data_IF_557958544649
#
_entry.id   IF_557958544649
#
_cell.length_a   1.000
_cell.length_b   1.000
_cell.length_c   1.000
_cell.angle_alpha   90.00
_cell.angle_beta   90.00
_cell.angle_gamma   90.00
#
_symmetry.space_group_name_H-M   'P 1'
#
loop_
_entity.id
_entity.type
_entity.pdbx_description
1 polymer ?
#
# COMPACT_ATOMS: atom_id res chain seq x y z
N UNK A 1 44.27 82.12 -0.32
CA UNK A 1 43.14 80.95 -0.34
C UNK A 1 43.88 79.25 0.80
N UNK A 2 43.06 78.93 1.37
CA UNK A 2 44.07 77.50 2.60
C UNK A 2 43.05 76.30 2.09
N UNK A 3 44.48 76.07 1.51
CA UNK A 3 43.53 74.28 1.20
C UNK A 3 43.75 73.75 2.00
N UNK A 4 42.80 72.64 2.38
CA UNK A 4 42.47 71.70 3.66
C UNK A 4 42.77 70.19 3.25
N UNK A 5 43.29 69.73 3.97
CA UNK A 5 44.30 68.17 3.96
C UNK A 5 43.29 67.71 4.67
N UNK A 6 42.80 66.87 4.37
CA UNK A 6 42.11 65.87 5.31
C UNK A 6 43.18 65.08 6.00
N UNK A 7 43.83 64.54 7.14
CA UNK A 7 44.33 63.82 7.69
C UNK A 7 43.20 62.37 7.49
N UNK A 8 43.76 60.84 7.20
CA UNK A 8 43.34 59.94 7.25
C UNK A 8 43.75 59.14 8.74
N UNK A 9 43.30 59.24 9.46
CA UNK A 9 43.29 57.99 10.70
C UNK A 9 43.06 55.98 9.95
N UNK A 10 44.15 55.74 10.10
CA UNK A 10 44.24 54.22 9.70
C UNK A 10 44.08 53.61 10.87
N UNK A 11 42.83 53.27 11.28
CA UNK A 11 42.39 52.22 12.53
C UNK A 11 43.25 50.62 11.83
N UNK A 12 43.96 50.50 13.00
CA UNK A 12 44.24 49.09 12.94
C UNK A 12 43.92 48.26 13.97
N UNK A 13 43.03 47.46 14.02
CA UNK A 13 42.18 46.21 14.58
C UNK A 13 42.92 45.13 14.27
N UNK A 14 43.70 45.31 15.64
CA UNK A 14 44.08 43.64 16.00
C UNK A 14 43.28 42.22 16.51
N UNK A 15 42.68 41.50 15.90
CA UNK A 15 41.95 40.41 16.29
C UNK A 15 42.64 39.42 16.87
N UNK A 16 42.23 39.53 18.43
CA UNK A 16 42.74 38.50 19.12
C UNK A 16 41.75 36.88 19.05
N UNK A 17 42.34 36.05 18.68
CA UNK A 17 41.83 34.88 18.38
C UNK A 17 40.86 33.94 19.98
N UNK A 18 39.99 33.90 19.60
CA UNK A 18 38.51 33.06 21.26
C UNK A 18 39.46 32.07 21.31
N UNK A 19 39.46 31.19 22.33
CA UNK A 19 40.01 29.97 22.67
C UNK A 19 38.65 28.83 22.46
N UNK A 20 38.97 28.16 21.27
CA UNK A 20 38.22 27.30 21.53
C UNK A 20 38.31 26.25 22.74
N UNK A 21 37.12 26.24 23.65
CA UNK A 21 36.83 25.17 24.51
C UNK A 21 35.98 23.87 23.67
N UNK A 22 37.17 22.76 23.68
CA UNK A 22 36.67 21.58 23.54
C UNK A 22 35.59 21.62 24.24
N UNK A 23 34.24 20.93 24.48
CA UNK A 23 33.31 20.34 25.74
C UNK A 23 33.59 19.08 25.67
N UNK A 24 34.53 18.28 26.38
CA UNK A 24 34.76 17.11 26.43
C UNK A 24 32.95 16.55 26.78
N UNK A 25 32.76 15.94 25.58
CA UNK A 25 31.07 15.21 25.94
C UNK A 25 31.14 14.31 26.72
N UNK A 26 30.57 14.41 27.67
CA UNK A 26 30.30 13.95 29.17
C UNK A 26 29.47 12.20 28.35
N UNK A 27 30.70 11.55 28.78
CA UNK A 27 30.17 10.01 28.80
C UNK A 27 28.86 9.77 29.45
N UNK A 28 27.85 9.71 28.37
CA UNK A 28 26.37 8.94 29.15
C UNK A 28 26.32 8.00 30.18
N UNK A 29 26.25 7.72 31.19
CA UNK A 29 26.23 6.66 31.87
C UNK A 29 25.31 5.20 31.22
N UNK A 30 26.41 4.29 30.93
CA UNK A 30 25.46 3.27 30.42
C UNK A 30 24.36 2.85 30.99
N UNK A 31 22.91 3.26 29.90
CA UNK A 31 21.74 2.84 29.56
C UNK A 31 21.90 1.17 29.71
N UNK A 32 21.24 0.30 31.00
CA UNK A 32 21.59 -0.83 30.01
C UNK A 32 20.46 -0.86 29.38
N UNK A 33 21.41 -1.30 28.18
CA UNK A 33 20.46 -1.62 26.71
C UNK A 33 19.64 -2.65 26.90
N UNK A 34 18.28 -2.60 26.90
CA UNK A 34 17.12 -3.59 26.55
C UNK A 34 17.46 -3.95 25.38
N UNK A 35 17.12 -5.16 24.97
CA UNK A 35 17.41 -5.83 23.32
C UNK A 35 16.58 -4.64 22.68
N UNK A 36 17.00 -4.82 21.34
CA UNK A 36 16.13 -4.21 20.52
C UNK A 36 15.04 -4.72 20.21
N UNK A 37 14.48 -5.91 21.08
CA UNK A 37 13.30 -6.74 20.59
C UNK A 37 12.32 -6.97 21.86
N UNK A 38 12.62 -5.91 23.02
CA UNK A 38 12.33 -6.61 24.02
C UNK A 38 10.39 -6.04 24.36
N UNK A 39 9.95 -6.82 24.69
CA UNK A 39 8.29 -6.45 24.32
C UNK A 39 7.92 -6.50 23.03
N UNK A 40 8.48 -6.94 21.89
CA UNK A 40 8.24 -6.98 20.54
C UNK A 40 6.98 -7.91 20.58
N UNK A 41 5.61 -8.32 19.85
CA UNK A 41 4.69 -8.54 19.66
C UNK A 41 5.09 -9.71 18.22
N UNK A 42 5.27 -10.95 18.03
CA UNK A 42 5.48 -11.67 16.51
C UNK A 42 4.01 -12.08 15.58
N UNK A 43 2.75 -12.08 16.88
CA UNK A 43 1.79 -12.38 16.09
C UNK A 43 0.77 -11.25 16.73
N UNK A 44 -0.40 -10.87 15.83
CA UNK A 44 -1.57 -10.35 15.61
C UNK A 44 -2.08 -10.80 17.30
N UNK A 45 -2.37 -10.00 17.97
CA UNK A 45 -3.38 -10.51 19.59
C UNK A 45 -5.11 -10.52 18.65
N UNK A 46 -5.65 -11.52 19.47
CA UNK A 46 -6.68 -11.05 19.11
C UNK A 46 -7.89 -11.65 20.61
N UNK A 47 -8.83 -10.67 20.70
CA UNK A 47 -9.44 -10.45 22.27
C UNK A 47 -10.07 -11.90 22.36
N UNK A 48 -10.29 -11.81 23.96
CA UNK A 48 -11.01 -13.02 24.36
C UNK A 48 -12.56 -13.17 24.02
N UNK A 49 -13.04 -12.00 23.61
CA UNK A 49 -14.69 -12.28 23.13
C UNK A 49 -14.72 -13.05 21.70
N UNK A 50 -13.63 -13.41 21.14
CA UNK A 50 -13.76 -14.35 20.44
C UNK A 50 -13.68 -15.60 20.99
N UNK A 51 -14.50 -17.10 20.37
CA UNK A 51 -14.42 -18.29 20.89
C UNK A 51 -13.50 -19.15 20.33
N UNK A 52 -13.42 -20.15 20.59
CA UNK A 52 -11.88 -21.08 19.94
C UNK A 52 -11.74 -21.27 18.20
N UNK A 53 -13.52 -21.14 17.84
CA UNK A 53 -13.73 -21.77 16.29
C UNK A 53 -13.07 -20.35 15.62
N UNK A 54 -13.81 -18.81 16.04
CA UNK A 54 -13.51 -17.83 15.79
C UNK A 54 -12.24 -17.43 15.47
N UNK A 55 -11.38 -17.63 17.00
CA UNK A 55 -9.90 -17.58 16.93
C UNK A 55 -8.98 -18.28 16.03
N UNK A 56 -9.44 -19.67 15.72
CA UNK A 56 -8.73 -20.53 14.85
C UNK A 56 -8.98 -19.84 13.77
N UNK A 57 -10.44 -19.49 13.05
CA UNK A 57 -10.08 -19.06 11.92
C UNK A 57 -9.29 -17.46 11.43
N UNK A 58 -9.24 -16.70 12.37
CA UNK A 58 -8.48 -15.39 12.35
C UNK A 58 -7.17 -15.82 12.39
N UNK A 59 -6.90 -16.33 13.30
CA UNK A 59 -4.97 -17.17 13.08
C UNK A 59 -4.98 -17.69 11.80
N UNK A 60 -5.91 -18.25 11.21
CA UNK A 60 -5.28 -19.74 10.38
C UNK A 60 -5.26 -18.30 8.89
N UNK A 61 -6.29 -17.16 8.83
CA UNK A 61 -6.36 -15.88 7.85
C UNK A 61 -5.32 -15.38 8.26
N UNK A 62 -5.28 -14.92 9.36
CA UNK A 62 -3.45 -14.00 9.32
C UNK A 62 -2.23 -14.90 8.97
N UNK A 63 -2.24 -16.11 8.75
CA UNK A 63 -0.82 -16.77 8.30
C UNK A 63 -0.92 -16.55 6.60
N UNK A 64 -2.36 -16.98 6.40
CA UNK A 64 -2.81 -16.63 5.14
C UNK A 64 -2.39 -15.62 4.25
N UNK A 65 -2.71 -14.01 5.26
CA UNK A 65 -2.08 -12.80 4.86
C UNK A 65 -0.83 -12.40 5.40
N UNK A 66 -0.20 -12.78 5.87
CA UNK A 66 1.43 -13.14 5.86
C UNK A 66 2.16 -13.73 4.30
N UNK A 67 1.47 -15.38 4.17
CA UNK A 67 1.90 -15.58 3.50
C UNK A 67 1.63 -14.83 1.88
N UNK A 68 0.71 -13.92 2.01
CA UNK A 68 0.18 -13.14 0.64
C UNK A 68 0.94 -11.68 0.15
N UNK A 69 0.88 -11.50 1.63
CA UNK A 69 2.07 -10.44 1.56
C UNK A 69 3.99 -10.37 1.41
N UNK A 70 4.31 -11.57 1.98
CA UNK A 70 5.25 -11.93 1.91
C UNK A 70 5.88 -12.13 0.46
N UNK A 71 4.85 -12.85 -0.45
CA UNK A 71 4.84 -13.27 -1.58
C UNK A 71 4.76 -11.81 -2.69
N UNK A 72 4.19 -11.11 -2.45
CA UNK A 72 3.51 -10.09 -3.19
C UNK A 72 5.21 -9.30 -2.32
N UNK A 73 5.62 -9.20 -1.52
CA UNK A 73 7.03 -8.83 -1.68
C UNK A 73 8.13 -9.40 -2.54
N UNK A 74 7.97 -10.27 -2.34
CA UNK A 74 8.79 -10.99 -3.32
C UNK A 74 8.57 -10.95 -4.87
N UNK A 75 7.54 -11.20 -4.99
CA UNK A 75 7.45 -10.66 -6.57
C UNK A 75 8.16 -9.49 -7.13
N UNK A 76 7.71 -8.55 -6.28
CA UNK A 76 8.24 -6.80 -6.41
C UNK A 76 9.74 -7.13 -6.75
N UNK A 77 10.08 -7.66 -5.55
CA UNK A 77 11.97 -7.51 -5.07
C UNK A 77 12.51 -8.14 -6.37
N UNK A 78 11.93 -9.24 -7.30
CA UNK A 78 12.54 -10.14 -8.30
C UNK A 78 12.20 -9.39 -9.56
N UNK A 79 11.29 -9.14 -10.08
CA UNK A 79 10.75 -8.26 -11.23
C UNK A 79 10.48 -7.25 -10.74
N UNK A 80 10.24 -6.36 -10.21
CA UNK A 80 9.91 -4.65 -10.01
C UNK A 80 8.52 -4.55 -11.32
N UNK A 81 9.29 -3.36 -12.06
CA UNK A 81 8.95 -3.00 -13.29
C UNK A 81 8.93 -3.58 -14.55
N UNK A 82 9.51 -4.81 -14.06
CA UNK A 82 9.64 -5.96 -15.43
C UNK A 82 8.33 -6.36 -15.64
N UNK A 83 7.94 -6.83 -14.24
CA UNK A 83 6.73 -7.09 -14.38
C UNK A 83 5.08 -6.67 -14.94
N UNK A 84 4.54 -7.39 -15.72
CA UNK A 84 3.43 -6.74 -16.32
C UNK A 84 2.42 -6.84 -15.12
N UNK A 85 2.53 -7.69 -13.80
CA UNK A 85 1.61 -7.62 -13.16
C UNK A 85 1.93 -5.92 -11.91
N UNK A 86 3.11 -5.79 -11.64
CA UNK A 86 3.27 -4.38 -11.18
C UNK A 86 3.03 -3.74 -11.84
N UNK A 87 3.30 -3.42 -12.93
CA UNK A 87 2.88 -1.77 -13.87
C UNK A 87 1.07 -2.13 -14.29
N UNK A 88 0.45 -3.19 -14.26
CA UNK A 88 -0.96 -2.88 -13.82
C UNK A 88 -1.27 -2.44 -12.68
N UNK A 89 -1.07 -2.49 -11.62
CA UNK A 89 -1.06 -1.83 -10.24
C UNK A 89 -0.64 -0.44 -9.87
N UNK A 90 0.46 -0.55 -10.40
CA UNK A 90 1.69 0.40 -9.83
C UNK A 90 2.18 1.70 -10.69
N UNK A 91 2.05 1.13 -11.91
CA UNK A 91 2.87 1.59 -13.53
C UNK A 91 3.88 1.55 -13.11
N UNK A 92 4.70 2.91 -13.85
CA UNK A 92 6.39 2.67 -13.40
C UNK A 92 6.38 3.32 -11.88
N UNK A 93 5.78 3.28 -11.40
CA UNK A 93 6.52 4.18 -10.07
C UNK A 93 7.63 3.17 -9.00
N UNK A 94 8.15 4.24 -8.45
CA UNK A 94 9.22 3.56 -7.21
C UNK A 94 8.51 2.23 -6.37
N UNK A 95 8.97 1.09 -6.18
CA UNK A 95 8.67 0.20 -5.70
C UNK A 95 8.85 0.15 -4.37
N UNK A 96 9.07 0.91 -3.51
CA UNK A 96 9.39 1.07 -1.82
C UNK A 96 8.15 1.36 -1.43
N UNK A 97 7.21 1.93 -1.30
CA UNK A 97 6.16 1.79 -0.93
C UNK A 97 5.42 0.71 -0.98
N UNK A 98 5.02 0.10 -1.83
CA UNK A 98 4.60 -1.35 -1.82
C UNK A 98 5.15 -2.09 -0.88
N UNK A 99 6.58 -1.93 -1.35
CA UNK A 99 7.24 -3.24 -0.35
C UNK A 99 7.19 -3.16 1.18
N UNK A 100 7.52 -1.41 1.58
CA UNK A 100 7.72 -1.26 2.44
C UNK A 100 6.35 -1.69 3.39
N UNK A 101 4.75 -1.00 2.68
CA UNK A 101 3.73 -1.50 2.75
C UNK A 101 3.43 -3.15 4.06
N UNK A 102 4.18 -3.87 2.95
CA UNK A 102 3.68 -5.46 2.96
C UNK A 102 4.58 -5.77 3.63
N UNK A 103 6.13 -5.37 4.23
CA UNK A 103 6.72 -5.79 5.03
C UNK A 103 6.69 -5.09 6.75
N UNK A 104 5.46 -4.08 6.79
CA UNK A 104 5.58 -3.59 8.12
C UNK A 104 4.20 -4.64 8.48
N UNK A 105 3.59 -5.29 7.48
CA UNK A 105 2.41 -6.25 7.62
C UNK A 105 3.05 -7.51 8.48
N UNK A 106 4.16 -7.81 7.66
CA UNK A 106 5.00 -9.33 8.13
C UNK A 106 5.87 -9.11 9.05
N UNK A 107 6.65 -8.42 8.88
CA UNK A 107 7.68 -8.15 9.35
C UNK A 107 7.55 -6.97 11.09
N UNK A 108 6.46 -6.36 11.16
CA UNK A 108 6.25 -4.93 12.05
C UNK A 108 5.98 -5.74 13.14
N UNK A 109 6.11 -5.07 14.50
CA UNK A 109 5.70 -5.31 15.75
C UNK A 109 4.25 -5.31 15.83
N UNK A 110 3.48 -6.35 16.09
CA UNK A 110 2.18 -6.36 16.00
C UNK A 110 1.46 -6.28 17.33
N UNK A 111 2.03 -6.13 18.33
CA UNK A 111 1.45 -6.04 19.85
C UNK A 111 0.68 -4.79 19.89
N UNK A 112 0.66 -3.48 18.93
CA UNK A 112 -0.27 -2.11 18.90
C UNK A 112 -1.47 -2.54 17.96
N UNK A 113 -1.83 -3.52 18.14
CA UNK A 113 -3.24 -4.07 17.09
C UNK A 113 -4.18 -4.96 17.08
N UNK A 114 -5.16 -4.95 18.02
CA UNK A 114 -6.35 -6.18 18.55
C UNK A 114 -7.99 -6.22 17.45
N UNK A 115 -7.82 -7.51 16.99
CA UNK A 115 -8.86 -8.13 16.40
C UNK A 115 -9.91 -8.64 17.41
N UNK A 116 -11.08 -8.73 17.21
CA UNK A 116 -12.05 -8.34 18.29
C UNK A 116 -13.47 -8.93 17.74
N UNK A 117 -14.27 -9.85 17.97
CA UNK A 117 -15.46 -10.92 18.11
C UNK A 117 -16.59 -10.49 18.71
N UNK A 118 -16.70 -9.36 19.49
CA UNK A 118 -17.48 -8.66 20.23
C UNK A 118 -18.01 -7.49 19.28
N UNK A 119 -19.09 -6.93 19.10
CA UNK A 119 -19.78 -5.46 18.43
C UNK A 119 -19.89 -4.47 19.38
N UNK A 120 -18.52 -3.57 20.01
CA UNK A 120 -18.95 -2.59 21.13
C UNK A 120 -20.00 -1.63 20.41
N UNK A 121 -19.09 -1.24 19.28
CA UNK A 121 -19.98 0.06 18.43
C UNK A 121 -21.13 -0.51 18.01
N UNK A 122 -21.79 -1.04 17.25
CA UNK A 122 -23.41 -1.41 17.41
C UNK A 122 -23.13 -2.26 15.61
N UNK A 123 -22.33 -1.56 15.15
CA UNK A 123 -22.10 -1.66 13.59
C UNK A 123 -21.83 -2.84 13.00
N UNK A 124 -21.43 -4.10 13.84
CA UNK A 124 -21.96 -5.64 12.77
C UNK A 124 -23.42 -5.41 12.68
N UNK A 125 -24.45 -4.66 13.08
CA UNK A 125 -25.90 -4.58 12.59
C UNK A 125 -26.29 -4.13 11.45
N UNK A 126 -25.28 -3.64 10.97
CA UNK A 126 -25.45 -2.86 9.62
C UNK A 126 -25.45 -4.04 8.22
N UNK A 127 -26.38 -4.44 7.38
CA UNK A 127 -26.38 -5.47 6.55
C UNK A 127 -25.10 -5.18 5.35
N UNK A 128 -24.76 -6.67 5.56
CA UNK A 128 -23.51 -7.00 4.76
C UNK A 128 -22.38 -6.32 5.31
N UNK A 129 -22.46 -5.90 7.06
CA UNK A 129 -21.18 -5.80 7.40
C UNK A 129 -20.04 -6.85 7.55
N UNK A 130 -19.06 -7.72 6.96
CA UNK A 130 -18.67 -8.02 7.60
C UNK A 130 -17.70 -8.17 8.53
N UNK A 131 -17.49 -6.82 8.76
CA UNK A 131 -16.54 -6.28 10.17
C UNK A 131 -16.51 -4.83 10.04
N UNK A 132 -15.56 -4.45 10.64
CA UNK A 132 -15.07 -2.51 10.85
C UNK A 132 -14.09 -2.33 11.44
N UNK A 133 -13.35 -1.14 11.64
CA UNK A 133 -12.07 -0.73 12.05
C UNK A 133 -12.99 0.38 12.95
N UNK A 134 -12.81 0.14 14.09
CA UNK A 134 -12.91 1.16 15.09
C UNK A 134 -12.80 2.37 15.19
N UNK A 135 -12.23 3.11 14.38
CA UNK A 135 -12.43 4.66 14.55
C UNK A 135 -11.88 5.09 15.58
N UNK A 136 -12.48 6.52 15.61
CA UNK A 136 -11.96 6.78 16.95
C UNK A 136 -12.10 6.54 18.00
N UNK A 137 -13.17 5.36 18.44
CA UNK A 137 -13.64 4.96 19.91
C UNK A 137 -12.19 4.07 19.70
N UNK A 138 -11.36 3.15 19.18
CA UNK A 138 -10.37 2.39 19.38
C UNK A 138 -9.30 2.19 18.01
N UNK A 139 -8.71 3.31 17.52
CA UNK A 139 -7.61 3.26 16.54
C UNK A 139 -7.10 2.36 16.14
N UNK A 140 -6.74 1.25 17.15
CA UNK A 140 -5.73 0.22 17.01
C UNK A 140 -6.82 -1.20 16.86
N UNK A 141 -7.87 -1.13 16.72
CA UNK A 141 -8.67 -2.47 17.04
C UNK A 141 -9.96 -2.54 15.68
N UNK A 142 -9.66 -3.57 14.90
CA UNK A 142 -10.81 -3.91 14.21
C UNK A 142 -11.49 -4.83 14.64
N UNK A 143 -13.57 -5.10 14.61
CA UNK A 143 -14.34 -6.35 14.70
C UNK A 143 -14.20 -7.05 13.55
N UNK A 144 -14.41 -8.07 14.08
CA UNK A 144 -14.81 -9.41 12.89
C UNK A 144 -16.44 -9.68 13.01
N UNK A 145 -17.27 -9.42 11.89
CA UNK A 145 -18.76 -9.88 11.92
C UNK A 145 -19.09 -11.36 11.93
N UNK A 146 -20.25 -11.41 12.24
CA UNK A 146 -20.88 -12.89 11.97
C UNK A 146 -20.46 -13.49 10.41
N UNK A 147 -20.46 -12.41 9.37
CA UNK A 147 -20.69 -12.85 7.90
C UNK A 147 -19.68 -13.26 7.52
N UNK A 148 -18.24 -12.62 8.33
CA UNK A 148 -17.09 -12.92 8.03
C UNK A 148 -16.90 -14.47 8.31
N UNK A 149 -17.20 -15.10 8.89
CA UNK A 149 -17.20 -16.39 9.34
C UNK A 149 -17.93 -17.68 8.24
N UNK A 150 -18.63 -17.09 7.48
CA UNK A 150 -19.61 -17.56 6.50
C UNK A 150 -19.15 -17.05 5.38
N UNK A 151 -19.01 -16.16 4.87
CA UNK A 151 -18.30 -15.27 3.38
C UNK A 151 -17.32 -15.22 2.72
N UNK A 152 -16.23 -15.44 4.05
CA UNK A 152 -14.26 -15.72 3.59
C UNK A 152 -14.13 -17.00 3.23
N UNK A 153 -13.71 -16.89 2.20
CA UNK A 153 -12.77 -18.37 2.33
C UNK A 153 -11.51 -18.21 2.34
N UNK A 154 -10.28 -19.52 2.50
CA UNK A 154 -9.12 -19.55 2.70
C UNK A 154 -8.15 -19.17 1.00
N UNK A 155 -7.75 -18.66 1.68
CA UNK A 155 -6.52 -18.48 0.43
C UNK A 155 -5.89 -19.48 -0.88
N UNK A 156 -6.06 -20.86 0.16
CA UNK A 156 -5.97 -22.08 -0.46
C UNK A 156 -6.89 -22.56 -1.53
N UNK A 157 -8.14 -21.49 -1.86
CA UNK A 157 -9.31 -21.70 -2.79
C UNK A 157 -8.96 -20.50 -3.74
N UNK A 158 -7.98 -19.76 -3.78
CA UNK A 158 -7.52 -18.99 -4.73
C UNK A 158 -7.53 -19.60 -5.81
N UNK A 159 -8.24 -19.06 -7.54
CA UNK A 159 -8.49 -19.56 -8.67
C UNK A 159 -9.72 -20.65 -8.79
N UNK A 160 -9.96 -20.97 -7.78
CA UNK A 160 -10.91 -22.10 -7.74
C UNK A 160 -12.63 -21.27 -7.75
N UNK A 161 -13.47 -21.99 -7.43
CA UNK A 161 -15.05 -22.01 -7.69
C UNK A 161 -15.49 -20.51 -8.54
N UNK A 162 -14.94 -20.38 -9.30
CA UNK A 162 -15.29 -19.12 -10.30
C UNK A 162 -14.53 -18.03 -9.86
N UNK A 163 -13.52 -18.10 -9.00
CA UNK A 163 -13.12 -16.67 -8.84
C UNK A 163 -12.49 -16.01 -9.75
N UNK A 164 -12.13 -14.96 -10.16
CA UNK A 164 -11.40 -14.44 -10.68
C UNK A 164 -10.81 -12.95 -9.98
N UNK A 165 -9.50 -12.51 -10.30
CA UNK A 165 -9.31 -11.35 -9.55
C UNK A 165 -9.74 -10.10 -9.86
N UNK A 166 -10.32 -9.58 -11.72
CA UNK A 166 -11.18 -8.55 -11.86
C UNK A 166 -12.86 -8.46 -11.12
N UNK A 167 -13.11 -9.85 -11.25
CA UNK A 167 -14.65 -10.14 -11.53
C UNK A 167 -14.88 -10.21 -9.83
N UNK A 168 -14.52 -10.49 -8.75
CA UNK A 168 -14.59 -10.71 -7.52
C UNK A 168 -14.14 -9.54 -6.39
N UNK A 169 -15.04 -9.59 -5.37
CA UNK A 169 -14.33 -8.99 -4.32
C UNK A 169 -13.16 -8.78 -3.78
N UNK A 170 -12.06 -8.14 -3.40
CA UNK A 170 -10.54 -8.35 -2.89
C UNK A 170 -11.20 -9.08 -1.25
N UNK A 171 -11.91 -8.71 -0.65
CA UNK A 171 -12.38 -9.59 0.76
C UNK A 171 -12.68 -10.81 0.49
N UNK A 172 -12.89 -11.24 -0.90
CA UNK A 172 -13.78 -12.59 -1.25
C UNK A 172 -12.68 -13.66 -0.05
N UNK A 173 -11.29 -13.54 0.10
CA UNK A 173 -10.49 -14.44 1.10
C UNK A 173 -10.28 -14.16 2.41
N UNK A 174 -10.16 -14.51 3.37
CA UNK A 174 -9.62 -14.46 4.73
C UNK A 174 -8.05 -13.30 4.63
N UNK A 175 -7.37 -13.36 4.04
CA UNK A 175 -5.74 -13.24 3.95
C UNK A 175 -6.34 -11.36 3.36
N UNK A 176 -7.16 -11.45 2.57
CA UNK A 176 -7.23 -9.96 1.92
C UNK A 176 -7.80 -9.36 2.52
N UNK A 177 -9.16 -10.06 2.98
CA UNK A 177 -10.04 -8.72 3.72
C UNK A 177 -9.46 -8.72 5.31
N UNK A 178 -8.52 -9.12 6.06
CA UNK A 178 -7.80 -9.12 6.96
C UNK A 178 -6.69 -7.73 6.30
N UNK A 179 -5.64 -8.50 5.56
CA UNK A 179 -5.04 -7.17 4.62
C UNK A 179 -5.54 -5.93 4.57
N UNK A 180 -6.34 -5.43 4.58
CA UNK A 180 -7.55 -4.55 4.00
C UNK A 180 -7.81 -3.85 5.45
N UNK A 181 -8.13 -4.81 6.57
CA UNK A 181 -8.13 -4.08 8.32
C UNK A 181 -7.02 -3.72 8.58
N UNK A 182 -6.35 -4.26 8.17
CA UNK A 182 -4.47 -3.64 9.14
C UNK A 182 -4.12 -2.64 8.42
N UNK A 183 -4.60 -2.10 7.00
CA UNK A 183 -4.04 -0.88 6.71
C UNK A 183 -4.97 0.10 7.52
N UNK A 184 -6.09 -0.07 7.58
CA UNK A 184 -7.30 0.64 8.51
C UNK A 184 -6.43 1.01 9.58
N UNK A 185 -5.15 0.24 10.30
CA UNK A 185 -5.08 0.50 12.04
C UNK A 185 -3.43 1.20 11.46
N UNK A 186 -3.64 2.58 12.39
CA UNK A 186 -2.00 3.49 12.45
C UNK A 186 -0.90 2.42 12.67
N UNK A 187 -1.02 1.36 13.26
CA UNK A 187 0.65 0.81 13.82
C UNK A 187 0.83 -0.02 11.97
N UNK A 188 0.05 -0.45 11.45
CA UNK A 188 0.35 -0.87 10.22
C UNK A 188 0.30 -0.09 9.03
N UNK A 189 -1.24 0.68 8.72
CA UNK A 189 -1.18 1.78 7.48
C UNK A 189 -0.31 3.12 8.34
N UNK A 190 -0.52 3.66 9.21
CA UNK A 190 0.36 4.67 9.24
C UNK A 190 -0.31 6.54 8.59
N UNK A 191 -1.83 6.06 8.37
CA UNK A 191 -2.36 6.61 7.92
C UNK A 191 -1.89 7.69 6.44
N UNK A 192 -1.11 6.47 6.05
CA UNK A 192 -0.47 6.86 4.51
C UNK A 192 -0.59 5.73 3.88
N UNK A 193 -1.01 4.43 3.83
CA UNK A 193 -2.12 3.52 3.06
C UNK A 193 -3.69 4.36 3.21
N UNK A 194 -4.09 4.48 2.27
CA UNK A 194 -5.41 5.07 2.14
C UNK A 194 -6.57 4.75 1.25
N UNK A 195 -7.86 4.83 0.84
CA UNK A 195 -8.61 4.67 -0.29
C UNK A 195 -8.55 5.73 -1.21
N UNK A 196 -7.96 5.22 -2.64
CA UNK A 196 -7.76 6.39 -3.22
C UNK A 196 -8.36 5.85 -4.42
N UNK A 197 -8.81 4.40 -4.66
CA UNK A 197 -9.97 4.15 -6.06
C UNK A 197 -10.27 2.87 -5.41
N UNK A 198 -11.44 2.78 -5.90
CA UNK A 198 -12.46 1.39 -5.42
C UNK A 198 -12.98 0.60 -6.66
N UNK A 199 -12.30 -0.41 -5.92
CA UNK A 199 -12.67 -1.57 -7.13
C UNK A 199 -12.10 -1.70 -7.84
N UNK A 200 -11.89 -3.19 -8.92
CA UNK A 200 -10.84 -3.25 -9.70
C UNK A 200 -10.30 -2.16 -11.07
N UNK A 201 -11.29 -1.48 -11.62
CA UNK A 201 -11.51 -0.81 -12.85
C UNK A 201 -10.75 0.48 -12.25
N UNK A 202 -10.75 1.38 -11.25
CA UNK A 202 -10.49 2.36 -10.72
C UNK A 202 -9.31 2.15 -10.24
N UNK A 203 -8.39 1.07 -10.11
CA UNK A 203 -7.30 0.85 -9.33
C UNK A 203 -6.67 0.85 -10.32
N UNK A 204 -6.80 0.14 -11.79
CA UNK A 204 -5.55 -0.17 -12.94
C UNK A 204 -6.09 1.42 -13.62
N UNK A 205 -7.24 2.29 -13.74
CA UNK A 205 -6.95 3.36 -14.01
C UNK A 205 -6.24 4.55 -13.04
N UNK A 206 -6.23 3.97 -11.70
CA UNK A 206 -5.11 4.76 -10.64
C UNK A 206 -3.77 5.02 -11.08
N UNK A 207 -3.11 3.69 -11.91
CA UNK A 207 -2.30 2.74 -12.08
C UNK A 207 -1.64 3.43 -13.26
N UNK A 208 -2.34 3.68 -14.37
CA UNK A 208 -2.47 4.41 -15.76
C UNK A 208 -1.87 6.31 -15.96
N UNK A 209 -2.68 6.51 -14.83
CA UNK A 209 -2.83 7.64 -14.46
C UNK A 209 -1.24 8.70 -14.00
N UNK A 210 -1.35 9.78 -14.01
CA UNK A 210 -0.06 10.31 -13.19
C UNK A 210 0.40 10.56 -11.92
N UNK A 211 -1.11 10.09 -11.10
CA UNK A 211 -0.69 10.09 -9.24
C UNK A 211 -0.21 9.40 -8.56
N UNK A 212 0.72 9.98 -7.84
CA UNK A 212 1.51 8.95 -6.73
C UNK A 212 1.24 7.81 -5.80
N UNK A 213 0.22 7.75 -5.98
CA UNK A 213 -1.11 6.79 -4.71
C UNK A 213 -1.12 5.79 -4.73
N UNK A 214 -1.44 5.08 -6.33
CA UNK A 214 -1.73 3.59 -6.40
C UNK A 214 -0.60 2.87 -5.42
N UNK A 215 0.20 2.63 -5.33
CA UNK A 215 1.42 2.35 -4.49
C UNK A 215 1.13 2.20 -3.13
N UNK A 216 0.48 2.99 -2.63
CA UNK A 216 -0.07 3.09 -1.13
C UNK A 216 -1.77 3.21 -1.35
N UNK A 217 -2.70 2.72 -2.03
CA UNK A 217 -3.85 2.71 -2.32
C UNK A 217 -4.41 1.12 -1.78
N UNK A 218 -4.88 1.01 -0.63
CA UNK A 218 -5.27 -0.14 -0.34
C UNK A 218 -6.14 -1.41 -0.93
N UNK A 219 -6.63 -0.38 -1.76
CA UNK A 219 -7.27 -1.60 -3.15
C UNK A 219 -6.46 -2.11 -3.95
N UNK A 220 -5.52 -1.26 -4.61
CA UNK A 220 -4.06 -1.32 -5.54
C UNK A 220 -3.65 -2.60 -4.94
N UNK A 221 -3.11 -2.19 -3.28
CA UNK A 221 -2.20 -3.41 -2.42
C UNK A 221 -2.76 -4.94 -2.47
N UNK A 222 -4.05 -4.34 -2.28
CA UNK A 222 -4.77 -5.99 -2.34
C UNK A 222 -5.23 -6.62 -3.50
N UNK A 223 -5.18 -5.92 -4.38
CA UNK A 223 -5.61 -6.72 -6.16
C UNK A 223 -4.28 -6.76 -6.77
N UNK A 224 -3.10 -6.22 -6.49
CA UNK A 224 -1.50 -6.78 -6.58
C UNK A 224 -1.15 -7.81 -6.26
N UNK A 225 -1.46 -8.24 -4.76
CA UNK A 225 -1.09 -9.10 -3.61
C UNK A 225 -2.01 -10.38 -4.21
N UNK A 226 -3.44 -10.25 -4.57
CA UNK A 226 -3.64 -11.44 -5.00
C UNK A 226 -3.60 -12.15 -6.48
N UNK A 227 -3.65 -11.37 -7.32
CA UNK A 227 -2.70 -11.32 -9.02
C UNK A 227 -1.62 -11.80 -8.61
N UNK A 228 -0.23 -11.54 -7.85
CA UNK A 228 0.56 -12.27 -8.00
C UNK A 228 0.57 -13.42 -7.30
N UNK A 229 0.05 -13.51 -6.57
CA UNK A 229 -0.17 -15.29 -5.55
C UNK A 229 -1.29 -15.87 -6.74
N UNK A 230 -2.04 -15.36 -6.91
CA UNK A 230 -2.58 -16.15 -8.37
C UNK A 230 -2.30 -16.89 -9.63
N UNK A 231 -1.07 -15.67 -9.89
CA UNK A 231 -0.41 -16.32 -11.01
C UNK A 231 1.03 -16.99 -10.99
N UNK A 232 1.56 -16.59 -9.54
CA UNK A 232 2.96 -17.37 -9.31
C UNK A 232 2.86 -18.55 -8.24
N UNK A 233 1.79 -18.68 -7.61
CA UNK A 233 1.32 -19.64 -6.14
C UNK A 233 0.19 -20.57 -7.02
N UNK A 234 -1.16 -20.24 -7.32
CA UNK A 234 -2.20 -21.04 -7.09
C UNK A 234 -2.51 -21.42 -8.33
N UNK A 235 -2.20 -21.00 -9.29
CA UNK A 235 -2.42 -21.31 -10.69
C UNK A 235 -0.93 -20.59 -11.85
N UNK A 236 0.19 -21.52 -11.18
CA UNK A 236 1.77 -21.10 -11.95
C UNK A 236 1.87 -20.95 -13.23
N UNK A 237 1.89 -19.41 -14.00
CA UNK A 237 2.23 -19.07 -15.18
C UNK A 237 0.58 -18.99 -15.87
N UNK A 238 -0.54 -18.57 -15.06
CA UNK A 238 -1.48 -18.47 -15.53
C UNK A 238 -2.61 -17.85 -14.93
N UNK A 239 -2.80 -18.11 -13.16
CA UNK A 239 -3.44 -16.86 -12.46
C UNK A 239 -4.73 -17.47 -13.06
N UNK A 240 -5.26 -15.95 -12.29
CA UNK A 240 -6.79 -15.74 -12.42
C UNK A 240 -7.34 -14.95 -12.71
N UNK A 241 -6.65 -13.63 -13.36
CA UNK A 241 -6.90 -12.71 -13.62
C UNK A 241 -8.46 -12.29 -13.50
N UNK A 242 -8.92 -12.47 -14.67
CA UNK A 242 -10.71 -12.76 -15.29
C UNK A 242 -10.19 -11.67 -16.65
N UNK A 243 -11.35 -11.62 -16.88
CA UNK A 243 -11.64 -10.59 -18.31
C UNK A 243 -11.97 -9.14 -17.58
N UNK A 244 -11.31 -7.94 -18.23
CA UNK A 244 -12.02 -6.78 -18.08
C UNK A 244 -12.74 -6.42 -19.01
N UNK A 245 -14.49 -6.35 -18.88
CA UNK A 245 -15.52 -5.94 -19.38
C UNK A 245 -15.44 -4.58 -20.00
N UNK A 246 -14.78 -3.77 -20.56
CA UNK A 246 -14.76 -2.54 -21.25
C UNK A 246 -15.82 -2.06 -21.56
N UNK A 247 -17.35 -1.70 -20.47
CA UNK A 247 -18.41 -0.93 -21.08
C UNK A 247 -18.22 0.06 -22.18
N UNK A 248 -18.80 -0.34 -23.21
CA UNK A 248 -18.77 0.35 -24.82
C UNK A 248 -20.10 1.11 -24.07
N UNK A 249 -20.01 1.75 -23.30
CA UNK A 249 -21.66 2.64 -23.27
C UNK A 249 -20.90 3.62 -23.94
N UNK A 250 -20.69 4.08 -24.93
CA UNK A 250 -20.20 5.72 -25.54
C UNK A 250 -19.68 5.58 -26.81
N UNK A 251 -19.95 4.60 -27.96
CA UNK A 251 -19.64 4.44 -29.23
C UNK A 251 -21.24 4.66 -29.82
N UNK A 252 -21.57 6.27 -30.09
CA UNK A 252 -22.40 6.83 -31.16
C UNK A 252 -21.10 7.09 -32.15
N UNK A 253 -21.21 6.17 -33.53
CA UNK A 253 -21.06 6.86 -34.40
C UNK A 253 -20.91 8.52 -34.85
N UNK A 254 -19.17 8.18 -34.69
CA UNK A 254 -18.48 9.07 -35.49
C UNK A 254 -17.40 9.40 -35.91
N UNK A 255 -17.77 8.63 -37.40
CA UNK A 255 -16.75 8.89 -38.74
C UNK A 255 -15.16 8.34 -38.91
N UNK A 256 -15.10 7.43 -39.79
CA UNK A 256 -13.74 6.63 -39.82
C UNK A 256 -13.03 7.58 -40.31
N UNK A 257 -11.97 8.43 -40.51
CA UNK A 257 -10.68 9.02 -41.21
C UNK A 257 -10.19 7.36 -41.56
N UNK A 258 -9.61 7.08 -42.47
CA UNK A 258 -8.72 6.73 -42.92
C UNK A 258 -6.77 7.35 -42.62
N UNK A 259 -6.21 6.69 -42.42
CA UNK A 259 -5.13 7.02 -42.82
C UNK A 259 -4.17 6.64 -43.90
N UNK A 260 -4.67 7.59 -44.84
CA UNK A 260 -4.10 7.56 -46.08
C UNK A 260 -3.62 8.56 -46.85
N UNK A 261 -3.39 10.15 -45.98
CA UNK A 261 -3.25 11.19 -46.48
C UNK A 261 -2.21 12.62 -46.11
N UNK A 262 -1.39 11.72 -45.02
CA UNK A 262 -0.20 12.41 -44.29
C UNK A 262 0.85 12.78 -45.55
N UNK A 263 1.37 14.27 -45.65
CA UNK A 263 2.28 14.49 -46.23
C UNK A 263 4.16 13.53 -46.14
N UNK A 264 4.77 13.60 -47.28
CA UNK A 264 5.64 12.39 -46.48
C UNK A 264 6.64 12.53 -45.39
N UNK A 265 6.51 14.20 -45.33
CA UNK A 265 7.29 14.86 -44.19
C UNK A 265 6.25 14.86 -42.59
N UNK A 266 5.22 14.22 -42.62
CA UNK A 266 4.50 13.96 -41.39
C UNK A 266 4.23 12.76 -40.98
N UNK A 267 4.44 12.35 -39.64
CA UNK A 267 4.35 11.47 -38.99
C UNK A 267 3.19 11.47 -37.88
N UNK A 268 2.61 10.80 -36.92
CA UNK A 268 1.37 10.80 -35.57
C UNK A 268 2.06 9.76 -34.89
N UNK A 269 1.87 10.35 -33.32
CA UNK A 269 2.28 9.67 -32.26
C UNK A 269 1.31 8.98 -31.56
N UNK A 270 1.32 8.24 -30.81
CA UNK A 270 0.21 7.62 -29.87
C UNK A 270 -0.09 8.41 -28.88
N UNK A 271 -1.57 8.61 -29.74
CA UNK A 271 -2.57 9.94 -28.86
C UNK A 271 -2.99 9.92 -30.05
N UNK A 272 -2.81 10.29 -31.36
CA UNK A 272 -3.61 10.71 -32.69
C UNK A 272 -3.21 12.18 -33.05
N UNK A 273 -1.98 12.23 -32.28
CA UNK A 273 -1.21 13.85 -32.76
C UNK A 273 -0.24 14.10 -33.84
N UNK A 274 -0.38 14.81 -34.73
CA UNK A 274 0.14 15.05 -36.08
C UNK A 274 1.66 15.72 -36.23
N UNK A 275 2.53 15.26 -36.71
CA UNK A 275 3.84 16.48 -36.20
C UNK A 275 4.43 16.36 -37.89
N UNK A 276 4.49 17.64 -38.61
CA UNK A 276 5.05 17.81 -39.95
C UNK A 276 6.34 18.56 -39.43
N UNK A 277 7.53 18.04 -40.36
CA UNK A 277 8.50 18.94 -40.44
C UNK A 277 9.07 19.48 -41.32
#
# INVERSE_FOLDING_TARGET
>A
MVALIPFLLLSTVSAIPAPIRLTTRSQATPHTLSPWDAGATAQYPIHQSCNATQRHQIETGLNETIALVEHAKAHILRWGNESTIYRKYFGNRPSFEAIGAYDIVSNGDKGSVLFRCDNPDGNCANDGWAGHWRGANATNETVICDLSYSARRSLTSMCALGYTVSGSKTNTFWASDLLHRLFHMPPIGQNWVEHFADGYEEVVELAAGNKSTSTRDSNTLQYFALEAYAFDVAAPGVGCAGEVEVSHEGAERGDSHTADDLPANCHTHEGGEVHCT
#
